data_IF_198477542447
#
_entry.id   IF_198477542447
#
_cell.length_a   1.000
_cell.length_b   1.000
_cell.length_c   1.000
_cell.angle_alpha   90.00
_cell.angle_beta   90.00
_cell.angle_gamma   90.00
#
_symmetry.space_group_name_H-M   'P 1'
#
loop_
_entity.id
_entity.type
_entity.pdbx_description
1 polymer ?
#
# COMPACT_ATOMS: atom_id res chain seq x y z
N UNK A 1 0.31 5.14 6.92
CA UNK A 1 1.10 4.58 5.70
C UNK A 1 2.68 5.31 5.81
N UNK A 2 3.14 6.24 5.44
CA UNK A 2 4.18 7.39 5.00
C UNK A 2 5.48 7.19 6.45
N UNK A 3 4.35 7.15 7.84
CA UNK A 3 5.25 6.88 8.73
C UNK A 3 5.24 5.45 9.35
N UNK A 4 5.09 4.64 8.59
CA UNK A 4 5.14 3.35 9.04
C UNK A 4 6.42 2.87 8.15
N UNK A 5 6.62 3.48 6.94
CA UNK A 5 7.97 3.24 5.89
C UNK A 5 8.17 3.91 6.31
N UNK A 6 8.41 5.37 7.09
CA UNK A 6 9.68 6.18 7.28
C UNK A 6 10.01 4.93 8.25
N UNK A 7 9.68 4.84 9.14
CA UNK A 7 10.36 3.92 10.57
C UNK A 7 10.57 2.65 10.09
N UNK A 8 10.27 1.66 8.94
CA UNK A 8 11.06 0.51 8.51
C UNK A 8 12.15 0.92 7.62
N UNK A 9 12.09 2.32 7.19
CA UNK A 9 13.75 2.70 6.40
C UNK A 9 14.53 3.17 7.15
N UNK A 10 14.02 3.97 8.35
CA UNK A 10 14.87 4.41 9.68
C UNK A 10 15.89 3.36 9.97
N UNK A 11 15.14 2.11 10.69
CA UNK A 11 15.43 1.07 10.97
C UNK A 11 16.85 0.36 10.36
N UNK A 12 16.79 0.61 8.85
CA UNK A 12 17.86 0.64 8.21
C UNK A 12 18.89 1.38 8.00
N UNK A 13 18.77 2.53 8.26
CA UNK A 13 19.56 3.77 8.35
C UNK A 13 20.09 3.87 9.99
N UNK A 14 19.71 3.45 10.85
CA UNK A 14 19.96 3.37 12.52
C UNK A 14 21.11 2.45 12.35
N UNK A 15 21.26 1.21 11.69
CA UNK A 15 22.05 0.00 11.59
C UNK A 15 23.38 0.43 11.48
N UNK A 16 23.96 1.98 11.25
CA UNK A 16 25.30 1.57 10.87
C UNK A 16 25.79 2.53 12.35
N UNK A 17 25.10 2.57 13.45
CA UNK A 17 25.40 3.38 15.05
C UNK A 17 25.22 2.25 16.11
N UNK A 18 24.59 0.82 15.12
CA UNK A 18 24.41 0.08 16.19
C UNK A 18 25.98 -0.82 16.68
N UNK A 19 26.48 -1.09 15.69
CA UNK A 19 28.07 -2.12 15.43
C UNK A 19 28.99 -1.38 16.61
N UNK A 20 28.85 -0.14 16.99
CA UNK A 20 29.91 0.73 17.58
C UNK A 20 29.54 0.74 19.04
N UNK A 21 28.07 0.05 20.03
CA UNK A 21 27.65 0.08 21.20
C UNK A 21 28.00 -0.82 21.88
N UNK A 22 28.36 -2.07 21.21
CA UNK A 22 28.48 -3.48 21.53
C UNK A 22 29.92 -3.96 21.56
N UNK A 23 31.30 -3.36 22.09
CA UNK A 23 32.61 -3.79 22.44
C UNK A 23 32.40 -4.97 22.61
N UNK A 24 33.55 -5.81 22.15
CA UNK A 24 33.64 -7.46 21.95
C UNK A 24 33.50 -8.58 23.05
N UNK A 25 32.56 -8.14 24.44
CA UNK A 25 32.08 -8.74 25.59
C UNK A 25 30.82 -9.44 25.56
N UNK A 26 29.70 -9.46 24.69
CA UNK A 26 29.01 -9.92 24.45
C UNK A 26 28.55 -10.68 23.14
N UNK A 27 29.21 -11.83 22.72
CA UNK A 27 29.33 -12.43 20.96
C UNK A 27 27.95 -13.24 20.99
N UNK A 28 27.11 -13.37 21.94
CA UNK A 28 25.70 -14.05 21.62
C UNK A 28 24.53 -12.89 21.74
N UNK A 29 24.81 -11.74 22.42
CA UNK A 29 23.90 -10.63 21.93
C UNK A 29 24.21 -10.02 21.29
N UNK A 30 25.27 -10.03 20.35
CA UNK A 30 25.85 -9.37 19.01
C UNK A 30 25.14 -10.04 17.92
N UNK A 31 25.24 -11.91 17.80
CA UNK A 31 24.60 -12.50 17.08
C UNK A 31 23.20 -12.36 17.13
N UNK A 32 22.44 -12.63 18.55
CA UNK A 32 21.06 -12.91 17.98
C UNK A 32 20.58 -11.24 17.65
N UNK A 33 21.14 -10.00 17.76
CA UNK A 33 20.85 -8.66 17.14
C UNK A 33 20.81 -9.03 15.62
N UNK A 34 21.93 -9.68 15.37
CA UNK A 34 22.05 -9.37 13.76
C UNK A 34 20.90 -10.58 12.92
N UNK A 35 20.93 -11.48 13.55
CA UNK A 35 19.56 -12.79 13.15
C UNK A 35 18.37 -12.14 13.17
N UNK A 36 18.17 -11.11 14.26
CA UNK A 36 17.28 -10.21 13.57
C UNK A 36 16.82 -9.18 13.28
N UNK A 37 18.44 -8.58 12.89
CA UNK A 37 18.47 -7.98 11.25
C UNK A 37 17.81 -8.62 10.20
N UNK A 38 18.54 -9.50 10.33
CA UNK A 38 18.18 -10.53 8.96
C UNK A 38 16.87 -10.97 8.67
N UNK A 39 16.22 -11.43 10.04
CA UNK A 39 14.75 -11.27 9.85
C UNK A 39 14.01 -10.67 9.21
N UNK A 40 14.40 -9.13 9.51
CA UNK A 40 13.45 -7.76 9.54
C UNK A 40 13.99 -7.56 7.75
N UNK A 41 14.93 -8.15 7.40
CA UNK A 41 14.79 -7.73 6.28
C UNK A 41 14.76 -8.26 5.26
N UNK A 42 14.29 -9.84 5.71
CA UNK A 42 13.44 -10.77 4.82
C UNK A 42 12.19 -10.89 5.13
N UNK A 43 11.39 -10.62 6.24
CA UNK A 43 10.34 -10.42 6.27
C UNK A 43 9.39 -8.62 5.68
N UNK A 44 10.65 -8.01 4.97
CA UNK A 44 10.18 -6.44 4.42
C UNK A 44 10.12 -6.37 3.18
N UNK A 45 10.89 -7.03 2.92
CA UNK A 45 11.10 -7.42 1.01
C UNK A 45 10.33 -8.08 0.26
N UNK A 46 9.50 -8.66 0.76
CA UNK A 46 8.56 -8.93 -0.46
C UNK A 46 7.28 -8.01 -0.03
N UNK A 47 7.40 -6.92 0.85
CA UNK A 47 6.01 -5.66 0.54
C UNK A 47 6.89 -4.31 0.06
N UNK A 48 7.99 -4.24 -0.63
CA UNK A 48 8.51 -3.53 -1.11
C UNK A 48 8.32 -3.29 -2.56
N UNK A 49 8.07 -4.75 -3.75
CA UNK A 49 8.01 -4.52 -4.81
C UNK A 49 6.19 -4.21 -5.04
N UNK A 50 5.63 -4.85 -4.23
CA UNK A 50 4.04 -4.10 -3.85
C UNK A 50 3.61 -2.76 -3.98
N UNK A 51 4.36 -2.23 -2.86
CA UNK A 51 4.09 -0.60 -2.66
C UNK A 51 4.65 0.38 -3.99
N UNK A 52 5.62 -0.54 -4.67
CA UNK A 52 6.11 -0.12 -6.28
C UNK A 52 5.13 -0.06 -7.09
N UNK A 53 4.08 -1.26 -7.15
CA UNK A 53 3.10 -1.74 -7.94
C UNK A 53 1.96 -0.79 -7.52
N UNK A 54 1.52 -0.57 -6.09
CA UNK A 54 0.66 0.77 -5.78
C UNK A 54 0.39 1.91 -5.93
N UNK A 55 2.34 2.32 -6.03
CA UNK A 55 2.46 4.01 -6.57
C UNK A 55 2.06 3.92 -7.87
N UNK A 56 2.70 2.94 -8.64
CA UNK A 56 2.36 2.97 -10.04
C UNK A 56 0.76 3.16 -10.45
N UNK A 57 -0.29 2.15 -9.75
CA UNK A 57 -1.54 2.16 -9.91
C UNK A 57 -2.41 3.61 -9.71
N UNK A 58 -1.70 3.92 -8.38
CA UNK A 58 -2.06 5.52 -8.24
C UNK A 58 -1.90 6.33 -9.38
N UNK A 59 -0.73 6.23 -9.64
CA UNK A 59 -0.04 7.53 -11.32
C UNK A 59 -1.11 7.07 -12.21
N UNK A 60 -1.13 5.47 -12.74
CA UNK A 60 -1.97 5.55 -13.51
C UNK A 60 -3.58 6.42 -13.58
N UNK A 61 -4.21 5.86 -12.10
CA UNK A 61 -5.41 6.17 -11.85
C UNK A 61 -5.45 7.75 -11.86
N UNK A 62 -4.52 8.65 -11.48
CA UNK A 62 -4.35 10.30 -11.81
C UNK A 62 -4.36 10.61 -12.90
N UNK A 63 -3.53 9.91 -14.14
CA UNK A 63 -3.24 10.04 -15.35
C UNK A 63 -4.72 10.07 -16.49
N UNK A 64 -5.64 8.86 -15.71
CA UNK A 64 -6.67 8.60 -16.54
C UNK A 64 -8.00 9.20 -16.03
N UNK A 65 -8.08 9.93 -15.11
CA UNK A 65 -9.00 11.06 -14.05
C UNK A 65 -8.57 12.47 -14.77
N UNK A 66 -7.37 12.71 -15.21
CA UNK A 66 -6.85 13.72 -15.74
C UNK A 66 -7.53 13.99 -17.56
N UNK A 67 -7.11 12.61 -18.21
CA UNK A 67 -7.48 12.61 -19.88
C UNK A 67 -9.04 12.69 -19.28
N UNK A 68 -9.57 11.96 -18.66
CA UNK A 68 -11.50 11.74 -18.33
C UNK A 68 -11.60 13.48 -18.14
N UNK A 69 -11.08 14.37 -17.37
CA UNK A 69 -11.06 15.75 -17.41
C UNK A 69 -11.24 16.51 -18.75
N UNK A 70 -10.15 16.28 -19.41
CA UNK A 70 -10.28 16.55 -20.40
C UNK A 70 -11.21 16.13 -21.90
N UNK A 71 -11.47 15.37 -21.93
CA UNK A 71 -12.66 14.63 -22.36
C UNK A 71 -13.80 15.27 -22.00
N UNK A 72 -14.42 15.58 -21.12
CA UNK A 72 -15.32 16.06 -20.18
C UNK A 72 -15.51 17.62 -21.12
N UNK A 73 -14.14 18.76 -20.83
CA UNK A 73 -14.50 19.74 -21.59
C UNK A 73 -13.85 19.87 -22.31
N UNK A 74 -13.39 19.07 -23.23
CA UNK A 74 -14.11 18.89 -24.89
C UNK A 74 -15.44 18.74 -25.49
N UNK A 75 -16.17 17.61 -24.84
CA UNK A 75 -17.45 17.68 -24.88
C UNK A 75 -18.40 19.09 -24.55
N UNK A 76 -17.83 20.08 -23.75
CA UNK A 76 -18.77 20.82 -22.93
C UNK A 76 -18.05 21.75 -23.90
N UNK A 77 -17.37 22.35 -24.26
CA UNK A 77 -16.63 23.37 -25.29
C UNK A 77 -17.39 22.99 -27.23
N UNK A 78 -17.26 21.35 -27.03
CA UNK A 78 -17.73 21.08 -28.87
C UNK A 78 -19.76 21.46 -28.47
N UNK A 79 -20.16 21.34 -27.38
CA UNK A 79 -21.61 21.22 -26.99
C UNK A 79 -22.00 23.08 -27.00
N UNK A 80 -21.08 24.02 -26.69
CA UNK A 80 -21.10 25.48 -26.57
C UNK A 80 -21.27 26.07 -27.85
N UNK A 81 -19.85 25.70 -28.85
CA UNK A 81 -19.74 25.46 -29.65
C UNK A 81 -20.64 25.70 -30.87
N UNK A 82 -21.52 24.58 -30.88
CA UNK A 82 -22.61 24.30 -31.47
C UNK A 82 -23.76 25.19 -30.97
N UNK A 83 -24.19 25.52 -29.85
CA UNK A 83 -25.37 26.41 -29.15
C UNK A 83 -25.06 27.61 -29.63
N UNK A 84 -23.78 28.15 -29.62
CA UNK A 84 -23.61 29.49 -30.30
C UNK A 84 -23.56 30.23 -32.09
N UNK A 85 -23.68 28.38 -32.50
CA UNK A 85 -24.05 29.26 -34.33
C UNK A 85 -25.43 29.55 -34.52
N UNK A 86 -25.34 30.75 -35.51
CA UNK A 86 -26.46 30.74 -35.95
C UNK A 86 -27.67 29.49 -36.02
N UNK A 87 -28.98 29.73 -36.48
CA UNK A 87 -30.40 28.75 -36.61
C UNK A 87 -29.92 28.76 -38.03
N UNK A 88 -29.87 28.70 -39.32
CA UNK A 88 -29.38 28.24 -40.34
C UNK A 88 -28.08 27.49 -40.37
N UNK A 89 -26.77 27.82 -40.00
CA UNK A 89 -25.64 26.80 -39.87
C UNK A 89 -26.18 25.48 -39.06
N UNK A 90 -27.17 25.72 -37.69
CA UNK A 90 -27.83 24.22 -37.30
C UNK A 90 -28.59 23.45 -37.77
N UNK A 91 -28.94 24.15 -38.77
CA UNK A 91 -29.95 23.08 -39.22
C UNK A 91 -29.37 22.76 -41.06
N UNK A 92 -28.27 23.01 -41.43
CA UNK A 92 -27.02 22.18 -41.97
C UNK A 92 -26.79 20.43 -41.96
N UNK A 93 -27.45 20.17 -42.33
CA UNK A 93 -27.08 18.78 -42.29
C UNK A 93 -25.58 18.28 -42.23
N UNK A 94 -24.75 18.50 -42.72
CA UNK A 94 -23.77 18.56 -42.47
C UNK A 94 -22.75 18.71 -42.10
N UNK A 95 -23.22 19.73 -40.79
CA UNK A 95 -22.49 20.44 -39.30
C UNK A 95 -23.15 19.93 -38.71
N UNK A 96 -24.68 19.55 -38.68
CA UNK A 96 -25.38 18.51 -37.39
C UNK A 96 -24.85 17.11 -37.60
N UNK A 97 -24.17 15.89 -38.35
CA UNK A 97 -23.65 14.79 -38.77
C UNK A 97 -22.52 15.04 -38.12
N UNK A 98 -21.84 16.20 -38.75
CA UNK A 98 -20.27 16.38 -38.14
C UNK A 98 -20.13 16.29 -36.72
N UNK A 99 -21.31 17.34 -35.91
CA UNK A 99 -21.10 17.24 -34.54
C UNK A 99 -21.69 16.09 -33.96
N UNK A 100 -23.01 15.39 -34.35
CA UNK A 100 -23.25 13.84 -33.70
C UNK A 100 -21.93 13.25 -33.23
N UNK A 101 -21.54 13.40 -35.08
CA UNK A 101 -20.07 11.98 -35.09
C UNK A 101 -19.26 12.43 -34.26
N UNK A 102 -18.51 13.42 -34.07
CA UNK A 102 -17.50 14.00 -33.21
C UNK A 102 -17.88 13.91 -31.64
N UNK A 103 -19.09 14.44 -31.37
CA UNK A 103 -19.92 14.38 -29.69
C UNK A 103 -19.68 12.68 -29.27
N UNK A 104 -20.18 11.53 -30.67
CA UNK A 104 -20.60 10.13 -30.17
C UNK A 104 -18.95 9.84 -29.94
N UNK A 105 -18.20 9.76 -31.01
CA UNK A 105 -16.66 9.31 -30.67
C UNK A 105 -16.35 9.72 -29.29
N UNK A 106 -15.98 11.03 -28.62
CA UNK A 106 -15.30 11.79 -27.66
C UNK A 106 -15.79 11.22 -26.44
N UNK A 107 -17.81 10.53 -26.59
CA UNK A 107 -18.32 10.00 -25.57
C UNK A 107 -17.74 8.86 -25.33
N UNK A 108 -17.56 7.75 -26.74
CA UNK A 108 -17.04 6.59 -26.34
C UNK A 108 -15.70 6.38 -25.68
N UNK A 109 -15.17 6.99 -26.40
CA UNK A 109 -13.66 7.37 -25.60
C UNK A 109 -13.92 7.78 -24.00
N UNK A 110 -14.46 8.60 -23.82
CA UNK A 110 -15.17 9.28 -22.34
C UNK A 110 -15.48 7.87 -21.37
N UNK A 111 -16.41 6.87 -21.87
CA UNK A 111 -16.71 5.50 -21.49
C UNK A 111 -15.69 4.06 -21.32
N UNK A 112 -14.70 4.53 -22.15
CA UNK A 112 -13.92 3.88 -22.27
C UNK A 112 -12.77 4.24 -21.15
N UNK A 113 -12.42 5.37 -21.13
CA UNK A 113 -11.75 6.08 -19.99
C UNK A 113 -12.36 5.83 -18.60
N UNK A 114 -13.12 5.78 -18.26
CA UNK A 114 -14.11 5.37 -16.89
C UNK A 114 -14.16 4.05 -16.76
N UNK A 115 -14.37 3.27 -17.60
CA UNK A 115 -14.57 1.70 -17.23
C UNK A 115 -12.76 1.15 -17.36
N UNK A 116 -12.21 1.99 -18.32
CA UNK A 116 -10.59 1.42 -17.42
C UNK A 116 -10.34 1.83 -15.77
N UNK A 117 -10.41 3.10 -15.37
CA UNK A 117 -10.75 3.36 -13.98
C UNK A 117 -11.34 2.82 -13.63
N UNK A 118 -12.69 2.62 -13.25
CA UNK A 118 -13.33 1.16 -11.98
C UNK A 118 -12.41 0.33 -12.01
N UNK A 119 -12.16 -0.16 -13.19
CA UNK A 119 -10.98 -1.64 -13.01
C UNK A 119 -9.87 -1.07 -12.55
N UNK A 120 -8.91 -0.36 -12.58
CA UNK A 120 -7.88 -0.46 -12.18
C UNK A 120 -8.26 0.42 -10.44
N UNK A 121 -8.94 1.05 -10.14
CA UNK A 121 -9.55 1.26 -8.77
C UNK A 121 -10.06 -0.08 -7.74
N UNK A 122 -10.62 -1.11 -8.46
CA UNK A 122 -10.54 -2.31 -8.07
C UNK A 122 -9.42 -3.10 -7.55
N UNK A 123 -8.71 -3.20 -9.04
CA UNK A 123 -7.51 -3.62 -8.29
C UNK A 123 -5.87 -3.08 -7.41
N UNK A 124 -6.57 -1.40 -7.47
CA UNK A 124 -5.61 -0.34 -6.12
C UNK A 124 -6.15 -1.14 -4.80
N UNK A 125 -7.70 -1.25 -4.63
CA UNK A 125 -8.86 -1.48 -3.18
C UNK A 125 -7.94 -3.02 -3.10
N UNK A 126 -7.40 -3.81 -3.78
CA UNK A 126 -7.20 -5.37 -3.58
C UNK A 126 -5.72 -5.15 -3.19
N UNK A 127 -5.18 -4.47 -3.93
CA UNK A 127 -3.49 -4.29 -3.78
C UNK A 127 -3.24 -3.74 -2.23
N UNK A 128 -4.23 -2.65 -2.04
CA UNK A 128 -4.35 -1.87 -0.84
C UNK A 128 -4.46 -2.90 0.83
N UNK A 129 -5.71 -3.46 0.30
CA UNK A 129 -5.88 -4.40 1.49
C UNK A 129 -4.79 -5.47 1.81
N UNK A 130 -4.41 -6.20 0.49
CA UNK A 130 -2.79 -7.01 0.20
C UNK A 130 -1.79 -6.68 1.15
N UNK A 131 -1.46 -5.22 0.49
CA UNK A 131 -0.04 -4.81 1.65
C UNK A 131 -0.25 -4.46 2.53
N UNK A 132 -1.76 -3.87 3.18
CA UNK A 132 -2.06 -3.73 5.05
C UNK A 132 -1.74 -5.49 5.50
N UNK A 133 -2.19 -6.36 4.79
CA UNK A 133 -1.90 -7.57 5.73
C UNK A 133 -0.37 -7.90 5.67
N UNK A 134 0.40 -7.40 4.75
CA UNK A 134 1.79 -7.90 4.52
C UNK A 134 2.49 -7.18 5.83
N UNK A 135 2.12 -5.82 6.02
CA UNK A 135 2.69 -5.06 7.02
C UNK A 135 2.42 -5.08 8.14
N UNK A 136 1.12 -5.91 8.91
CA UNK A 136 0.45 -6.22 9.87
C UNK A 136 1.42 -7.53 9.92
N UNK A 137 1.16 -8.08 8.97
CA UNK A 137 1.83 -9.67 9.77
C UNK A 137 3.22 -9.47 9.59
N UNK A 138 4.28 -8.72 8.86
CA UNK A 138 5.28 -8.50 9.28
C UNK A 138 5.44 -7.87 10.69
N UNK A 139 4.95 -6.85 10.75
CA UNK A 139 4.74 -6.28 12.26
C UNK A 139 4.59 -7.30 13.25
N UNK A 140 3.83 -7.81 13.40
CA UNK A 140 3.51 -9.15 14.62
C UNK A 140 4.87 -10.15 14.51
N UNK A 141 5.27 -10.66 13.63
CA UNK A 141 6.64 -11.27 13.12
C UNK A 141 7.71 -10.71 14.08
N UNK A 142 7.74 -9.50 13.79
CA UNK A 142 9.10 -8.60 13.92
C UNK A 142 8.85 -8.41 15.90
N UNK A 143 7.40 -8.00 16.15
CA UNK A 143 7.12 -7.92 17.88
C UNK A 143 7.82 -9.19 18.40
N UNK A 144 7.61 -10.79 18.15
CA UNK A 144 6.91 -11.96 18.44
C UNK A 144 8.87 -11.65 18.37
N UNK A 145 9.99 -11.15 17.24
CA UNK A 145 11.18 -11.79 17.56
C UNK A 145 12.21 -11.00 18.05
N UNK A 146 11.62 -9.69 18.58
CA UNK A 146 12.01 -9.12 19.67
C UNK A 146 12.27 -9.16 20.75
N UNK A 147 11.07 -10.00 21.25
CA UNK A 147 10.56 -10.44 22.32
C UNK A 147 11.78 -11.29 22.52
N UNK A 148 12.15 -12.19 21.56
CA UNK A 148 13.26 -13.24 21.75
C UNK A 148 14.28 -12.72 22.40
N UNK A 149 14.49 -11.55 21.66
CA UNK A 149 15.99 -10.86 21.72
C UNK A 149 16.26 -10.48 23.24
N UNK A 150 14.94 -10.02 23.47
CA UNK A 150 15.01 -9.16 24.71
C UNK A 150 14.88 -10.34 26.04
N UNK A 151 14.32 -11.32 25.50
CA UNK A 151 14.52 -12.75 26.92
C UNK A 151 16.06 -12.70 26.97
N UNK A 152 16.61 -13.24 25.57
CA UNK A 152 18.13 -13.46 25.50
C UNK A 152 18.73 -12.69 26.27
N UNK A 153 19.01 -11.35 25.75
CA UNK A 153 19.61 -10.23 26.51
C UNK A 153 19.20 -10.65 28.59
N UNK A 154 18.28 -10.53 28.75
CA UNK A 154 17.79 -10.57 29.92
C UNK A 154 18.18 -11.84 30.88
N UNK A 155 18.26 -13.16 30.14
CA UNK A 155 19.23 -14.04 30.71
C UNK A 155 20.65 -14.17 30.66
N UNK A 156 21.37 -13.43 29.87
CA UNK A 156 22.82 -13.41 29.89
C UNK A 156 22.61 -12.43 30.97
N UNK A 157 22.15 -11.77 31.15
CA UNK A 157 22.07 -10.52 32.42
C UNK A 157 21.74 -10.89 34.09
N UNK A 158 21.94 -12.06 33.95
CA UNK A 158 21.21 -12.91 35.46
C UNK A 158 19.65 -12.15 36.13
N UNK A 159 19.16 -11.58 34.91
CA UNK A 159 17.77 -10.81 35.76
C UNK A 159 16.88 -12.18 35.74
N UNK A 160 16.38 -12.45 37.17
CA UNK A 160 15.48 -13.19 37.48
C UNK A 160 14.05 -12.95 36.32
N UNK A 161 13.58 -13.83 35.97
CA UNK A 161 12.42 -14.29 35.22
C UNK A 161 11.91 -15.69 35.08
N UNK A 162 10.85 -16.04 35.61
CA UNK A 162 9.83 -16.95 35.62
C UNK A 162 9.53 -16.64 34.35
N UNK A 163 10.71 -17.01 33.54
CA UNK A 163 10.39 -16.71 31.55
C UNK A 163 9.17 -17.93 30.86
N UNK A 164 9.02 -19.21 31.64
CA UNK A 164 8.50 -20.12 31.32
C UNK A 164 7.53 -19.96 30.49
N UNK A 165 6.03 -19.18 31.66
CA UNK A 165 5.11 -19.23 31.63
C UNK A 165 4.80 -17.66 30.87
N UNK A 166 5.66 -16.84 31.29
CA UNK A 166 5.42 -15.60 30.41
C UNK A 166 5.79 -15.81 29.01
N UNK A 167 6.65 -16.35 28.13
CA UNK A 167 6.79 -16.61 26.91
C UNK A 167 5.45 -17.86 26.54
N UNK A 168 5.26 -18.73 27.06
CA UNK A 168 4.15 -19.56 26.85
C UNK A 168 2.76 -18.97 26.48
N UNK A 169 2.10 -17.63 27.56
CA UNK A 169 1.24 -16.55 27.60
C UNK A 169 1.70 -15.68 26.26
N UNK A 170 2.40 -15.43 25.45
CA UNK A 170 3.09 -14.59 24.72
C UNK A 170 2.99 -15.20 23.32
N UNK A 171 3.35 -16.22 23.39
CA UNK A 171 3.50 -17.28 22.25
C UNK A 171 1.93 -17.52 22.09
N UNK A 172 1.14 -17.86 23.01
CA UNK A 172 -0.15 -18.01 22.62
C UNK A 172 -1.17 -16.73 22.20
N UNK A 173 -0.65 -15.56 22.86
CA UNK A 173 -1.67 -14.22 22.17
C UNK A 173 -1.08 -13.81 21.06
N UNK A 174 0.58 -14.33 20.57
CA UNK A 174 0.91 -14.25 19.41
C UNK A 174 0.01 -15.53 17.93
N UNK A 175 -0.07 -16.95 18.67
CA UNK A 175 -0.82 -17.49 17.57
C UNK A 175 -1.75 -17.39 17.22
N UNK A 176 -2.63 -16.51 18.62
CA UNK A 176 -4.10 -16.28 18.42
C UNK A 176 -4.14 -15.15 17.11
N UNK A 177 -3.31 -13.80 17.33
CA UNK A 177 -3.33 -13.36 15.96
C UNK A 177 -2.82 -13.06 14.77
N UNK A 178 -1.71 -14.75 14.62
CA UNK A 178 -1.47 -15.10 13.56
C UNK A 178 -2.52 -15.37 12.51
N UNK A 179 -4.03 -15.82 12.72
CA UNK A 179 -5.01 -15.94 12.05
C UNK A 179 -5.44 -15.26 11.95
N UNK A 180 -5.75 -14.09 12.67
CA UNK A 180 -6.55 -13.00 12.80
C UNK A 180 -6.29 -11.70 11.35
N UNK A 181 -5.75 -12.02 10.71
CA UNK A 181 -5.13 -10.91 9.60
C UNK A 181 -4.49 -11.15 8.63
N UNK A 182 -5.99 -11.68 7.98
CA UNK A 182 -5.60 -12.34 6.60
C UNK A 182 -6.56 -11.31 5.72
N UNK A 183 -6.44 -11.47 4.66
CA UNK A 183 -6.74 -10.25 3.89
C UNK A 183 -8.10 -9.82 3.67
N UNK A 184 -8.95 -11.30 3.70
CA UNK A 184 -10.37 -11.70 4.43
C UNK A 184 -11.04 -11.09 5.29
N UNK A 185 -10.62 -10.84 6.57
CA UNK A 185 -10.40 -10.37 7.77
C UNK A 185 -10.12 -8.97 7.65
N UNK A 186 -9.89 -8.28 7.04
CA UNK A 186 -8.95 -6.96 6.67
C UNK A 186 -10.15 -6.02 5.69
N UNK A 187 -10.76 -7.10 4.79
CA UNK A 187 -11.90 -6.86 3.84
C UNK A 187 -12.67 -6.80 4.49
N UNK A 188 -13.36 -7.52 5.57
CA UNK A 188 -14.69 -7.12 6.55
C UNK A 188 -14.43 -6.22 7.94
N UNK A 189 -13.25 -5.66 8.00
CA UNK A 189 -13.03 -4.42 8.79
C UNK A 189 -13.20 -3.17 7.37
N UNK A 190 -12.65 -3.10 6.60
CA UNK A 190 -13.12 -1.90 5.48
C UNK A 190 -13.92 -1.69 5.42
N UNK A 191 -15.45 -2.79 5.46
CA UNK A 191 -16.47 -2.68 4.86
C UNK A 191 -17.65 -2.46 5.98
N UNK A 192 -16.97 -2.11 7.66
CA UNK A 192 -18.32 -2.02 8.45
C UNK A 192 -18.26 -0.06 8.50
N UNK A 193 -17.38 0.66 7.70
CA UNK A 193 -18.11 1.93 7.71
C UNK A 193 -18.42 2.52 6.75
#
# INVERSE_FOLDING_TARGET
MVHLLFKVLSCRYSNRNWYSFWGEGQLDTVKNTTQFMEKFNQSTLPIIPEIAKFTILKQELANLNNLSGTQINTMKEIKKNFEQMDSGSKQNFDVLETYKKTFQTIKTEHDTTVASMIEKEGKLKSLHTRLLSMCINAGIYLQKESLYVILSIRKELNLEINSTEYLSRMEEIFKKSENLVTQHNIEKLLLRD
#
